data_IF_666802514909
#
_entry.id   IF_666802514909
#
_cell.length_a   1.000
_cell.length_b   1.000
_cell.length_c   1.000
_cell.angle_alpha   90.00
_cell.angle_beta   90.00
_cell.angle_gamma   90.00
#
_symmetry.space_group_name_H-M   'P 1'
#
loop_
_entity.id
_entity.type
_entity.pdbx_description
1 polymer ?
#
# COMPACT_ATOMS: atom_id res chain seq x y z
N UNK A 1 5.24 -2.03 6.66
CA UNK A 1 5.66 -0.38 6.69
C UNK A 1 6.64 0.18 7.55
N UNK A 2 8.00 0.62 7.15
CA UNK A 2 8.97 1.31 7.87
C UNK A 2 8.29 2.19 8.52
N UNK A 3 8.62 2.46 9.23
CA UNK A 3 8.85 3.62 10.36
C UNK A 3 8.72 5.27 9.22
N UNK A 4 8.09 5.95 9.91
CA UNK A 4 8.00 7.07 8.82
C UNK A 4 8.85 7.99 9.05
N UNK A 5 9.49 8.76 7.78
CA UNK A 5 10.44 9.94 8.25
C UNK A 5 9.40 11.26 8.05
N UNK A 6 9.67 11.64 9.10
CA UNK A 6 8.37 13.24 9.33
C UNK A 6 7.15 12.67 9.50
N UNK A 7 6.59 13.17 8.64
CA UNK A 7 5.06 13.21 8.58
C UNK A 7 4.60 12.90 7.49
N UNK A 8 4.65 11.71 7.03
CA UNK A 8 4.83 10.40 5.84
C UNK A 8 5.18 9.13 6.06
N UNK A 9 4.22 8.56 5.54
CA UNK A 9 4.96 6.62 5.65
C UNK A 9 4.48 6.27 4.48
N UNK A 10 5.50 5.32 4.50
CA UNK A 10 4.85 4.32 2.85
C UNK A 10 4.37 2.80 3.36
N UNK A 11 3.65 2.59 2.78
CA UNK A 11 2.82 0.89 2.93
C UNK A 11 3.56 -0.03 2.00
N UNK A 12 3.50 -1.08 2.09
CA UNK A 12 3.72 -2.27 1.34
C UNK A 12 2.91 -3.38 1.74
N UNK A 13 2.56 -4.12 0.74
CA UNK A 13 1.82 -5.12 0.73
C UNK A 13 1.65 -6.04 -0.32
N UNK A 14 1.48 -7.23 -0.59
CA UNK A 14 1.35 -7.44 -1.75
C UNK A 14 -0.84 -8.18 -1.93
N UNK A 15 -1.22 -7.84 -3.14
CA UNK A 15 -2.71 -8.45 -3.23
C UNK A 15 -2.35 -9.14 -4.55
N UNK A 16 -3.08 -10.36 -3.60
CA UNK A 16 -2.78 -11.41 -4.44
C UNK A 16 -4.64 -11.67 -5.33
N UNK A 17 -5.15 -11.31 -6.41
CA UNK A 17 -6.53 -11.60 -7.01
C UNK A 17 -6.38 -13.38 -7.74
N UNK A 18 -7.03 -13.75 -6.88
CA UNK A 18 -7.69 -15.59 -6.46
C UNK A 18 -8.81 -15.46 -7.47
N UNK A 19 -9.16 -14.88 -8.12
CA UNK A 19 -10.30 -14.72 -8.78
C UNK A 19 -10.25 -14.57 -10.06
N UNK A 20 -11.78 -15.12 -11.25
CA UNK A 20 -11.47 -15.21 -12.59
C UNK A 20 -11.57 -14.08 -13.24
N UNK A 21 -11.48 -12.67 -12.57
CA UNK A 21 -11.76 -11.56 -13.98
C UNK A 21 -10.23 -10.37 -13.05
N UNK A 22 -9.98 -10.09 -14.45
CA UNK A 22 -8.76 -8.31 -13.88
C UNK A 22 -9.54 -7.88 -12.60
N UNK A 23 -9.04 -6.57 -12.28
CA UNK A 23 -9.25 -5.57 -11.26
C UNK A 23 -8.39 -4.43 -11.17
N UNK A 24 -8.91 -3.82 -10.34
CA UNK A 24 -7.78 -2.35 -10.22
C UNK A 24 -8.23 -2.01 -8.91
N UNK A 25 -6.74 -1.87 -8.30
CA UNK A 25 -6.70 -0.74 -7.41
C UNK A 25 -6.89 0.78 -7.21
N UNK A 26 -8.08 0.96 -7.16
CA UNK A 26 -8.08 2.71 -7.77
C UNK A 26 -7.73 3.09 -6.27
N UNK A 27 -7.75 3.21 -5.11
CA UNK A 27 -7.58 3.71 -4.17
C UNK A 27 -7.02 3.24 -2.50
N UNK A 28 -6.62 4.22 -1.81
CA UNK A 28 -6.66 3.16 -0.49
C UNK A 28 -6.63 4.22 0.43
N UNK A 29 -7.80 4.10 1.70
CA UNK A 29 -8.10 4.75 2.61
C UNK A 29 -7.67 4.29 3.86
N UNK A 30 -7.15 5.32 5.19
CA UNK A 30 -6.88 4.76 6.55
C UNK A 30 -7.15 5.83 7.04
N UNK A 31 -7.84 5.20 8.53
CA UNK A 31 -7.49 6.15 10.01
C UNK A 31 -6.81 6.80 9.91
N UNK A 32 -5.14 6.46 9.64
CA UNK A 32 -3.86 6.92 10.38
C UNK A 32 -3.84 8.30 9.24
N UNK A 33 -4.44 8.67 7.75
CA UNK A 33 -4.36 10.28 7.46
C UNK A 33 -5.25 9.99 6.34
N UNK A 34 -6.01 11.44 5.85
CA UNK A 34 -6.97 11.38 4.96
C UNK A 34 -6.15 11.59 3.71
N UNK A 35 -5.00 11.96 3.16
CA UNK A 35 -4.19 11.99 2.26
C UNK A 35 -3.17 10.68 2.27
N UNK A 36 -4.14 9.62 1.00
CA UNK A 36 -3.32 8.37 1.24
C UNK A 36 -3.41 7.95 -0.54
N UNK A 37 -2.14 8.37 -0.70
CA UNK A 37 -1.94 7.73 -2.58
C UNK A 37 -1.14 6.69 -2.97
N UNK A 38 -1.14 6.31 -4.47
CA UNK A 38 -0.81 5.08 -4.68
C UNK A 38 0.80 5.30 -6.24
N UNK A 39 1.66 4.97 -5.60
CA UNK A 39 2.54 5.64 -6.20
C UNK A 39 3.34 3.88 -7.00
N UNK A 40 4.19 4.15 -7.84
CA UNK A 40 4.79 3.91 -8.50
C UNK A 40 6.15 3.82 -8.86
N UNK A 41 6.92 3.02 -8.50
CA UNK A 41 8.61 3.34 -8.71
C UNK A 41 9.23 2.93 -10.21
N UNK A 42 9.57 3.99 -11.29
CA UNK A 42 10.16 4.04 -12.53
C UNK A 42 11.66 4.42 -12.43
N UNK A 43 12.44 3.35 -12.68
CA UNK A 43 13.42 4.54 -12.77
C UNK A 43 14.22 5.51 -11.67
N UNK A 44 14.27 4.81 -10.36
CA UNK A 44 14.37 5.71 -9.10
C UNK A 44 13.24 6.75 -8.76
N UNK A 45 12.34 6.83 -9.85
CA UNK A 45 11.08 8.36 -9.79
C UNK A 45 9.98 7.66 -9.31
N UNK A 46 9.21 7.99 -8.14
CA UNK A 46 7.90 8.04 -7.82
C UNK A 46 6.98 8.75 -8.81
N UNK A 47 6.15 8.04 -9.05
CA UNK A 47 5.07 8.62 -9.91
C UNK A 47 3.41 8.58 -9.06
N UNK A 48 2.82 8.82 -8.85
CA UNK A 48 1.40 9.03 -8.29
C UNK A 48 0.72 8.58 -9.60
N UNK A 49 -0.14 7.46 -9.48
CA UNK A 49 -0.77 6.64 -10.25
C UNK A 49 -2.19 6.37 -10.09
N UNK A 50 -3.49 6.80 -10.60
CA UNK A 50 -4.76 6.66 -10.53
C UNK A 50 -5.08 5.02 -10.16
N UNK A 51 -4.52 4.44 -10.95
CA UNK A 51 -5.27 2.91 -10.02
C UNK A 51 -3.74 1.87 -10.76
N UNK A 52 -4.01 0.52 -10.18
CA UNK A 52 -2.99 -0.50 -10.34
C UNK A 52 -4.04 -1.46 -11.01
N UNK A 53 -3.85 -2.25 -12.39
CA UNK A 53 -3.83 -3.30 -12.77
C UNK A 53 -3.58 -4.81 -12.13
N UNK A 54 -4.28 -5.13 -11.17
CA UNK A 54 -4.64 -6.84 -10.79
C UNK A 54 -5.26 -7.99 -11.67
N UNK A 55 -4.23 -8.49 -12.94
CA UNK A 55 -4.88 -9.77 -14.01
C UNK A 55 -5.95 -10.69 -12.86
N UNK A 56 -6.38 -11.34 -13.16
CA UNK A 56 -7.14 -12.58 -12.93
C UNK A 56 -6.10 -13.65 -12.53
N UNK A 57 -5.87 -14.30 -11.76
CA UNK A 57 -4.80 -15.07 -11.14
C UNK A 57 -4.19 -13.99 -10.62
N UNK A 58 -3.94 -13.26 -10.74
CA UNK A 58 -2.21 -12.24 -10.50
C UNK A 58 -2.37 -11.89 -9.63
N UNK A 59 -1.08 -11.31 -9.36
CA UNK A 59 -0.70 -10.10 -8.02
C UNK A 59 -0.04 -8.90 -8.30
N UNK A 60 -0.25 -7.98 -7.40
CA UNK A 60 0.51 -6.56 -7.22
C UNK A 60 1.14 -6.56 -6.36
N UNK A 61 2.50 -6.55 -6.25
CA UNK A 61 3.43 -6.59 -5.31
C UNK A 61 3.53 -4.48 -4.92
N UNK A 62 2.73 -4.57 -3.93
CA UNK A 62 3.55 -2.99 -3.51
C UNK A 62 4.53 -3.46 -2.64
N UNK A 63 5.65 -3.41 -3.01
CA UNK A 63 7.02 -3.23 -2.26
C UNK A 63 8.54 -2.01 -2.49
N UNK A 64 9.15 -2.19 -1.69
CA UNK A 64 10.04 -0.89 -1.76
C UNK A 64 10.98 -1.11 -2.84
N UNK A 65 10.94 0.15 -3.55
CA UNK A 65 12.22 0.24 -4.76
C UNK A 65 10.54 -0.20 -6.09
N UNK A 66 9.72 -0.42 -5.77
CA UNK A 66 8.48 -0.53 -6.74
C UNK A 66 7.36 0.39 -6.31
N UNK A 67 6.02 -0.38 -6.64
CA UNK A 67 4.90 0.78 -6.07
C UNK A 67 4.62 0.12 -4.80
N UNK A 68 4.08 1.09 -4.30
CA UNK A 68 4.07 1.58 -2.96
C UNK A 68 2.44 2.31 -2.76
N UNK A 69 2.19 1.91 -1.47
CA UNK A 69 1.51 3.23 -0.89
C UNK A 69 1.88 4.38 0.10
N UNK A 70 1.30 5.35 -0.21
CA UNK A 70 2.07 6.40 0.03
C UNK A 70 0.91 7.38 1.31
N UNK A 71 1.13 7.23 2.50
CA UNK A 71 0.57 8.05 3.74
C UNK A 71 1.08 9.55 3.61
N UNK A 72 0.00 10.63 3.25
CA UNK A 72 0.65 12.36 3.05
C UNK A 72 -0.24 13.05 4.38
N UNK A 73 0.31 13.71 5.19
CA UNK A 73 0.22 14.27 6.56
C UNK A 73 -0.18 13.20 7.53
N UNK A 74 0.54 12.67 8.16
CA UNK A 74 -0.31 11.45 9.34
C UNK A 74 -0.72 12.04 10.66
N UNK A 75 -2.37 11.96 10.86
CA UNK A 75 -2.66 12.57 12.01
C UNK A 75 -2.04 11.96 13.17
N UNK A 76 -1.49 10.64 13.22
CA UNK A 76 -0.78 9.90 14.35
C UNK A 76 0.22 9.61 13.63
N UNK A 77 1.92 9.12 14.43
CA UNK A 77 2.98 8.85 14.01
C UNK A 77 3.15 7.27 14.52
N UNK A 78 2.77 6.25 13.45
CA UNK A 78 2.52 4.53 13.85
C UNK A 78 3.97 4.35 14.42
N UNK A 79 3.85 4.12 15.59
CA UNK A 79 5.17 3.53 15.83
C UNK A 79 5.03 1.28 15.75
N UNK A 80 6.63 1.59 15.42
CA UNK A 80 7.48 -0.03 15.13
C UNK A 80 5.83 -1.04 16.76
N UNK A 81 6.04 -2.05 16.30
CA UNK A 81 5.22 -3.23 17.08
C UNK A 81 3.62 -2.65 17.07
N UNK A 82 3.26 -1.24 16.03
CA UNK A 82 1.86 -1.17 15.91
C UNK A 82 0.85 -1.75 14.72
N UNK A 83 -0.10 -1.48 14.31
CA UNK A 83 -1.27 -1.87 13.04
C UNK A 83 -1.88 -1.09 13.04
N UNK A 84 -1.41 -0.96 11.11
CA UNK A 84 -2.85 0.68 10.90
C UNK A 84 -3.52 -0.28 9.90
N UNK A 85 -4.79 -0.39 10.16
CA UNK A 85 -5.79 -0.63 9.32
C UNK A 85 -5.73 0.48 8.30
N UNK A 86 -5.59 -0.70 6.64
CA UNK A 86 -6.49 0.13 5.46
C UNK A 86 -7.07 -0.25 5.04
N UNK A 87 -7.42 -0.34 4.13
CA UNK A 87 -8.84 -0.08 3.16
C UNK A 87 -8.31 0.00 1.89
N UNK A 88 -8.41 -1.00 1.20
CA UNK A 88 -8.22 -1.19 -0.25
C UNK A 88 -9.53 -1.06 -1.10
N UNK A 89 -9.39 -0.08 -2.11
CA UNK A 89 -10.93 -0.03 -2.55
C UNK A 89 -10.60 -0.30 -4.31
N UNK A 90 -11.41 -1.72 -4.43
CA UNK A 90 -10.96 -2.30 -6.03
C UNK A 90 -12.17 -1.59 -7.03
N UNK A 91 -12.08 -1.64 -8.37
CA UNK A 91 -12.75 -1.02 -9.31
C UNK A 91 -14.38 -2.10 -9.09
N UNK A 92 -13.55 -3.48 -9.72
CA UNK A 92 -15.02 -4.63 -9.30
C UNK A 92 -15.49 -5.18 -8.41
N UNK A 93 -14.29 -5.30 -7.06
CA UNK A 93 -14.49 -6.31 -6.09
C UNK A 93 -15.02 -4.98 -4.78
N UNK A 94 -15.62 -5.36 -3.79
CA UNK A 94 -15.76 -4.82 -2.89
C UNK A 94 -14.56 -4.63 -2.01
N UNK A 95 -14.35 -3.40 -1.21
CA UNK A 95 -13.19 -3.00 -0.25
C UNK A 95 -12.89 -3.72 0.75
N UNK A 96 -11.72 -4.34 0.74
CA UNK A 96 -10.91 -5.28 1.65
C UNK A 96 -10.19 -4.10 2.78
N UNK A 97 -10.52 -4.50 3.74
CA UNK A 97 -9.80 -4.19 4.96
C UNK A 97 -8.22 -5.23 5.20
N UNK A 98 -7.17 -4.61 5.06
CA UNK A 98 -6.19 -5.23 6.05
C UNK A 98 -5.33 -4.23 6.83
N UNK A 99 -4.50 -5.18 7.14
CA UNK A 99 -3.80 -4.13 8.70
C UNK A 99 -2.32 -4.57 8.23
N UNK A 100 -1.42 -3.60 8.24
CA UNK A 100 -0.14 -3.14 8.18
C UNK A 100 0.48 -3.21 9.27
N UNK A 101 1.45 -3.96 9.32
CA UNK A 101 2.41 -4.12 10.66
C UNK A 101 3.25 -2.99 10.83
N UNK A 102 3.58 -2.00 11.62
CA UNK A 102 4.59 -1.16 11.78
C UNK A 102 5.68 -2.06 12.13
N UNK A 103 6.83 -2.04 11.08
CA UNK A 103 7.90 -2.44 11.41
C UNK A 103 8.96 -1.05 11.30
N UNK A 104 10.53 -1.39 11.75
CA UNK A 104 11.30 -0.94 11.78
C UNK A 104 11.47 -0.39 10.47
N UNK A 105 12.39 1.04 10.23
CA UNK A 105 12.11 1.50 9.30
C UNK A 105 13.25 0.52 7.77
N UNK A 106 14.04 -0.50 8.30
CA UNK A 106 15.02 -1.27 7.95
C UNK A 106 14.71 -2.61 6.99
N UNK A 107 12.94 -2.66 7.78
CA UNK A 107 12.50 -3.94 7.44
C UNK A 107 11.95 -3.96 6.14
N UNK A 108 12.40 -4.88 5.06
CA UNK A 108 12.38 -5.61 3.50
C UNK A 108 11.06 -6.40 3.85
N UNK A 109 10.09 -6.28 3.66
CA UNK A 109 9.30 -7.50 3.43
C UNK A 109 10.35 -9.41 2.67
N UNK A 110 10.92 -10.21 3.39
CA UNK A 110 11.41 -11.22 2.56
C UNK A 110 10.36 -11.71 1.84
N UNK A 111 11.28 -11.72 0.42
CA UNK A 111 10.38 -12.62 -1.03
C UNK A 111 10.59 -13.79 -0.28
N UNK A 112 9.18 -14.51 0.56
CA UNK A 112 9.56 -16.19 0.13
C UNK A 112 9.44 -16.65 -0.90
#
# INVERSE_FOLDING_TARGET
MPEPVGDMAAGFLTVRNDGGEADKLTSVTSALSDDVTIHESKNQKMRKVAAFDIPAGGELALERGGSHVMFMELKQRPKPGGHVSVRLHFEKSDPIAVELAVKEPTYNPKKH
#
